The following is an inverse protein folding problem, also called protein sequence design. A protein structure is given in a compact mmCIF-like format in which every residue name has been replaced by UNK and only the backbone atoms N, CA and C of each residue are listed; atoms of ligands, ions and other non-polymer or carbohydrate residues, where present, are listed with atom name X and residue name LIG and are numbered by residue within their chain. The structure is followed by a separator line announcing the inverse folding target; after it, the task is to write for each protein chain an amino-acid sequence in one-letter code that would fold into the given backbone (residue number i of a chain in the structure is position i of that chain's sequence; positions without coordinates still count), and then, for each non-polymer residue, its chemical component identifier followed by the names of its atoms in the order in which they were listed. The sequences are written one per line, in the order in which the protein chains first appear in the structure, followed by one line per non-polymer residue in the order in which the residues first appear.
data_IF_573736917273
#
_entry.id   IF_573736917273
#
_cell.length_a   1.000
_cell.length_b   1.000
_cell.length_c   1.000
_cell.angle_alpha   90.00
_cell.angle_beta   90.00
_cell.angle_gamma   90.00
#
_symmetry.space_group_name_H-M   'P 1'
#
loop_
_entity.id
_entity.type
_entity.pdbx_description
1 polymer ?
#
# COMPACT_ATOMS: atom_id res chain seq x y z
N UNK A 1 25.67 2.26 8.74
CA UNK A 1 24.99 1.33 7.77
C UNK A 1 23.57 1.88 7.18
N UNK A 2 23.92 2.81 6.32
CA UNK A 2 22.12 2.86 5.89
C UNK A 2 21.83 1.43 5.12
N UNK A 3 20.67 0.67 5.21
CA UNK A 3 20.14 0.05 4.62
C UNK A 3 19.31 0.55 3.53
N UNK A 4 19.39 0.09 2.46
CA UNK A 4 18.99 0.48 1.06
C UNK A 4 17.78 0.33 0.97
N UNK A 5 16.77 1.48 0.64
CA UNK A 5 15.42 1.47 0.35
C UNK A 5 14.76 0.84 -0.05
N UNK A 6 15.44 0.14 -1.38
CA UNK A 6 15.28 -0.93 -2.54
C UNK A 6 15.72 -2.18 -1.97
N UNK A 7 16.40 -2.53 -0.90
CA UNK A 7 16.14 -3.46 -0.25
C UNK A 7 15.55 -4.00 0.73
N UNK A 8 14.81 -3.07 1.47
CA UNK A 8 13.89 -2.88 2.85
C UNK A 8 12.48 -3.13 2.58
N UNK A 9 12.31 -2.89 0.91
CA UNK A 9 11.10 -2.70 -0.05
C UNK A 9 10.87 -4.66 -0.62
N UNK A 10 11.53 -5.26 -0.48
CA UNK A 10 12.23 -6.75 -1.18
C UNK A 10 11.50 -7.55 0.23
N UNK A 11 12.34 -7.31 1.16
CA UNK A 11 12.40 -7.91 2.37
C UNK A 11 11.13 -8.12 2.77
N UNK A 12 9.98 -7.91 2.71
CA UNK A 12 8.37 -8.14 3.37
C UNK A 12 8.12 -9.09 2.91
N UNK A 13 7.33 -10.00 4.04
CA UNK A 13 6.37 -10.86 4.00
C UNK A 13 5.68 -10.86 2.13
N UNK A 14 5.45 -11.40 1.11
CA UNK A 14 4.78 -10.88 0.31
C UNK A 14 3.15 -11.89 1.15
N UNK A 15 2.50 -10.72 1.30
CA UNK A 15 1.05 -11.27 1.51
C UNK A 15 0.79 -11.80 0.48
N UNK A 16 0.14 -13.40 0.49
CA UNK A 16 -0.12 -14.27 -0.87
C UNK A 16 -1.67 -14.93 -0.51
N UNK A 17 -2.97 -14.54 -1.29
CA UNK A 17 -3.80 -15.31 -1.09
C UNK A 17 -4.23 -16.43 -2.52
N UNK A 18 -3.42 -17.00 -1.72
CA UNK A 18 -3.90 -19.11 -2.75
C UNK A 18 -5.10 -19.62 -2.55
N UNK A 19 -5.75 -20.38 -3.19
CA UNK A 19 -6.76 -21.54 -3.10
C UNK A 19 -6.34 -22.55 -3.83
N UNK A 20 -5.81 -23.75 -2.90
CA UNK A 20 -5.39 -24.45 -3.55
C UNK A 20 -6.38 -25.82 -3.47
N UNK A 21 -7.17 -26.99 -3.68
CA UNK A 21 -7.93 -27.93 -3.71
C UNK A 21 -9.11 -27.59 -3.20
N UNK A 22 -9.91 -27.04 -4.41
CA UNK A 22 -11.72 -26.51 -4.22
C UNK A 22 -11.64 -28.02 -5.28
N UNK A 23 -11.90 -29.18 -4.20
CA UNK A 23 -12.34 -30.57 -4.85
C UNK A 23 -14.00 -30.36 -4.60
N UNK A 24 -14.57 -30.67 -6.06
CA UNK A 24 -16.08 -30.99 -6.50
C UNK A 24 -16.02 -32.32 -6.75
N UNK A 25 -16.33 -33.05 -6.01
CA UNK A 25 -16.91 -34.80 -6.07
C UNK A 25 -17.94 -34.53 -6.23
N UNK A 26 -18.97 -34.47 -7.15
CA UNK A 26 -20.26 -34.70 -7.20
C UNK A 26 -20.13 -35.38 -8.49
N UNK A 27 -19.37 -36.28 -8.66
CA UNK A 27 -20.11 -37.41 -10.06
C UNK A 27 -21.07 -38.07 -9.73
N UNK A 28 -22.22 -37.49 -9.71
CA UNK A 28 -23.26 -37.74 -10.97
C UNK A 28 -23.85 -36.60 -11.58
N UNK A 29 -23.78 -36.04 -12.99
CA UNK A 29 -24.69 -35.51 -13.36
C UNK A 29 -25.77 -35.85 -13.83
N UNK A 30 -26.76 -35.45 -13.14
CA UNK A 30 -28.03 -35.71 -13.21
C UNK A 30 -28.43 -35.14 -14.77
N UNK A 31 -29.19 -36.48 -15.07
CA UNK A 31 -29.83 -36.34 -16.52
C UNK A 31 -31.03 -36.57 -17.12
N UNK A 32 -31.60 -36.80 -15.96
CA UNK A 32 -33.06 -36.42 -15.86
C UNK A 32 -33.26 -34.46 -15.42
N UNK A 33 -34.41 -33.70 -16.30
CA UNK A 33 -34.51 -32.58 -15.72
C UNK A 33 -35.90 -32.26 -15.21
N UNK A 34 -35.33 -31.41 -13.76
CA UNK A 34 -36.89 -31.59 -12.60
C UNK A 34 -38.14 -31.41 -13.37
N UNK A 35 -38.17 -30.96 -15.26
CA UNK A 35 -39.74 -30.42 -15.15
C UNK A 35 -40.41 -31.83 -15.95
N UNK A 36 -39.62 -32.93 -16.38
CA UNK A 36 -39.55 -34.04 -16.73
C UNK A 36 -40.19 -35.07 -15.68
N UNK A 37 -40.17 -35.03 -14.73
CA UNK A 37 -40.91 -35.71 -13.47
C UNK A 37 -42.08 -35.67 -12.87
N UNK A 38 -42.36 -37.07 -13.66
CA UNK A 38 -43.92 -37.66 -13.94
C UNK A 38 -44.13 -38.71 -12.76
N UNK A 39 -44.97 -38.52 -12.12
CA UNK A 39 -45.33 -39.37 -10.52
C UNK A 39 -46.28 -40.55 -10.55
N UNK A 40 -47.14 -39.70 -11.86
CA UNK A 40 -48.34 -40.18 -12.30
C UNK A 40 -48.11 -41.00 -13.16
N UNK A 41 -47.50 -40.60 -14.44
CA UNK A 41 -47.04 -41.86 -15.48
C UNK A 41 -46.35 -42.91 -15.39
N UNK A 42 -45.01 -42.64 -14.39
CA UNK A 42 -43.93 -43.86 -14.35
C UNK A 42 -43.81 -43.69 -12.69
N UNK A 43 -44.58 -44.27 -11.60
CA UNK A 43 -44.25 -44.82 -10.68
C UNK A 43 -43.27 -45.53 -9.96
N UNK A 44 -42.62 -46.34 -11.21
CA UNK A 44 -41.45 -47.00 -10.67
C UNK A 44 -40.77 -45.96 -10.88
N UNK A 45 -40.16 -45.20 -10.67
CA UNK A 45 -39.01 -44.42 -11.11
C UNK A 45 -38.94 -42.99 -10.10
N UNK A 46 -39.78 -43.41 -9.08
CA UNK A 46 -39.94 -42.20 -7.81
C UNK A 46 -38.45 -42.52 -6.93
N UNK A 47 -38.08 -43.66 -6.83
CA UNK A 47 -36.92 -43.43 -6.48
C UNK A 47 -35.54 -43.07 -6.88
N UNK A 48 -35.13 -43.21 -8.19
CA UNK A 48 -34.24 -42.33 -8.99
C UNK A 48 -34.92 -40.78 -9.29
N UNK A 49 -36.11 -40.36 -9.38
CA UNK A 49 -36.28 -39.25 -9.19
C UNK A 49 -36.30 -38.34 -7.55
N UNK A 50 -36.28 -39.16 -6.42
CA UNK A 50 -35.66 -38.76 -5.30
C UNK A 50 -34.24 -38.79 -4.95
N UNK A 51 -33.64 -39.73 -5.99
CA UNK A 51 -31.98 -39.76 -5.93
C UNK A 51 -31.70 -38.44 -7.00
N UNK A 52 -32.17 -37.76 -7.99
CA UNK A 52 -31.81 -36.50 -8.76
C UNK A 52 -31.86 -35.47 -7.92
N UNK A 53 -33.21 -35.61 -7.07
CA UNK A 53 -33.08 -34.19 -6.09
C UNK A 53 -32.25 -33.81 -4.99
N UNK A 54 -32.18 -35.06 -4.41
CA UNK A 54 -31.03 -35.94 -3.82
C UNK A 54 -29.96 -35.22 -3.89
N UNK A 55 -29.01 -35.20 -5.22
CA UNK A 55 -27.99 -35.27 -5.71
C UNK A 55 -28.04 -33.48 -6.03
N UNK A 56 -29.00 -32.73 -6.75
CA UNK A 56 -29.65 -31.25 -6.63
C UNK A 56 -29.18 -30.31 -5.84
N UNK A 57 -29.33 -30.80 -4.67
CA UNK A 57 -29.77 -30.52 -2.98
C UNK A 57 -27.87 -29.92 -2.95
N UNK A 58 -27.43 -31.25 -2.83
CA UNK A 58 -26.00 -31.68 -2.61
C UNK A 58 -25.31 -30.27 -3.28
N UNK A 59 -25.58 -30.47 -4.79
CA UNK A 59 -24.99 -29.62 -5.28
C UNK A 59 -24.70 -27.93 -5.32
N UNK A 60 -26.45 -27.83 -4.98
CA UNK A 60 -26.75 -25.95 -4.51
C UNK A 60 -26.01 -26.21 -3.25
N UNK A 61 -25.65 -27.01 -2.33
CA UNK A 61 -25.35 -26.36 -1.26
C UNK A 61 -23.62 -26.51 -1.27
N UNK A 62 -22.95 -27.50 -1.79
CA UNK A 62 -21.31 -27.31 -2.26
C UNK A 62 -21.25 -25.65 -2.79
N UNK A 63 -22.18 -25.60 -4.18
CA UNK A 63 -21.88 -24.15 -4.63
C UNK A 63 -22.29 -23.10 -3.48
N UNK A 64 -22.65 -23.42 -3.02
CA UNK A 64 -23.20 -22.27 -1.72
C UNK A 64 -22.13 -22.13 -0.44
N UNK A 65 -21.41 -23.14 -0.64
CA UNK A 65 -19.90 -22.96 0.75
C UNK A 65 -18.68 -22.54 -0.26
N UNK A 66 -18.93 -22.61 -1.31
CA UNK A 66 -17.42 -22.59 -2.17
C UNK A 66 -18.26 -20.81 -2.43
N UNK A 67 -19.34 -20.02 -2.78
CA UNK A 67 -19.62 -19.30 -2.63
C UNK A 67 -19.27 -18.27 -1.58
N UNK A 68 -20.02 -19.49 -0.42
CA UNK A 68 -19.68 -18.62 1.49
C UNK A 68 -17.94 -17.73 1.30
N UNK A 69 -17.60 -19.14 1.19
CA UNK A 69 -15.68 -19.11 1.13
C UNK A 69 -15.34 -17.96 0.46
N UNK A 70 -15.68 -17.81 -0.87
CA UNK A 70 -14.97 -17.02 -1.91
C UNK A 70 -15.75 -15.06 -1.55
N UNK A 71 -16.90 -15.13 -0.89
CA UNK A 71 -17.49 -13.93 0.12
C UNK A 71 -16.09 -13.57 1.23
N UNK A 72 -16.21 -14.95 1.60
CA UNK A 72 -15.12 -14.23 3.11
C UNK A 72 -13.71 -14.04 2.47
N UNK A 73 -13.41 -14.47 1.46
CA UNK A 73 -12.40 -14.32 1.14
C UNK A 73 -11.99 -12.94 0.10
N UNK A 74 -13.36 -12.10 -0.44
CA UNK A 74 -13.13 -11.02 -0.64
C UNK A 74 -13.35 -9.95 0.42
N UNK A 75 -14.44 -10.00 1.57
CA UNK A 75 -14.43 -9.43 2.81
C UNK A 75 -12.80 -9.27 2.93
N UNK A 76 -11.56 -10.20 3.46
CA UNK A 76 -10.67 -9.88 3.70
C UNK A 76 -9.71 -9.32 2.85
N UNK A 77 -9.76 -9.01 1.84
CA UNK A 77 -9.28 -8.82 0.60
C UNK A 77 -9.40 -7.12 0.60
N UNK A 78 -10.96 -6.39 0.98
CA UNK A 78 -11.23 -5.68 1.35
C UNK A 78 -10.48 -5.10 2.73
N UNK A 79 -10.74 -5.53 3.36
CA UNK A 79 -9.90 -5.42 4.68
C UNK A 79 -8.47 -4.71 5.03
N UNK A 80 -7.95 -5.89 4.21
CA UNK A 80 -5.99 -6.00 3.32
C UNK A 80 -5.72 -4.19 2.62
N UNK A 81 -6.93 -4.16 2.13
CA UNK A 81 -6.42 -3.03 1.18
C UNK A 81 -6.97 -1.77 2.00
N UNK A 82 -8.38 -1.62 2.29
CA UNK A 82 -8.41 -0.57 3.80
C UNK A 82 -6.83 -0.29 4.46
N UNK A 83 -6.18 -1.47 5.30
CA UNK A 83 -5.01 -1.26 6.14
C UNK A 83 -4.17 -0.83 5.21
N UNK A 84 -3.96 -1.36 4.18
CA UNK A 84 -2.77 -0.82 3.31
C UNK A 84 -2.64 0.75 3.04
N UNK A 85 -4.31 0.98 2.10
CA UNK A 85 -4.47 2.70 2.29
C UNK A 85 -4.47 3.43 3.66
N UNK A 86 -4.46 3.01 4.58
CA UNK A 86 -4.26 3.58 5.49
C UNK A 86 -2.88 3.72 6.10
N UNK A 87 -1.83 3.06 5.71
CA UNK A 87 -0.90 2.49 5.97
C UNK A 87 0.46 3.40 4.89
N UNK A 88 -0.37 3.65 3.73
CA UNK A 88 0.22 4.36 2.43
C UNK A 88 -0.01 6.12 3.01
N UNK A 89 -1.13 6.30 3.62
CA UNK A 89 -1.84 7.74 3.55
C UNK A 89 -1.06 8.24 5.13
N UNK A 90 -0.73 7.23 6.23
CA UNK A 90 0.03 7.61 7.34
C UNK A 90 1.79 8.09 6.78
N UNK A 91 2.08 6.98 6.02
CA UNK A 91 3.39 6.96 5.25
C UNK A 91 3.90 8.24 4.53
N UNK A 92 2.91 8.46 3.47
CA UNK A 92 2.97 9.68 2.88
C UNK A 92 2.90 10.71 3.92
N UNK A 93 2.24 11.08 4.20
CA UNK A 93 2.18 12.05 5.63
C UNK A 93 3.40 12.39 6.60
N UNK A 94 3.97 11.36 6.82
CA UNK A 94 5.37 10.99 7.46
C UNK A 94 6.42 12.10 6.38
N UNK A 95 6.73 11.09 4.95
CA UNK A 95 7.10 11.78 4.20
C UNK A 95 7.03 13.35 3.57
N UNK A 96 5.77 13.71 3.48
CA UNK A 96 5.85 15.19 3.44
C UNK A 96 5.91 16.36 4.14
N UNK A 97 5.99 15.62 5.94
CA UNK A 97 6.67 16.29 7.12
C UNK A 97 7.77 16.35 7.07
N UNK A 98 8.57 14.82 6.74
CA UNK A 98 10.22 15.02 7.11
C UNK A 98 10.60 15.67 5.49
N UNK A 99 9.85 15.88 4.49
CA UNK A 99 10.23 16.69 3.47
C UNK A 99 10.17 18.40 3.61
N UNK A 100 9.10 18.76 4.89
CA UNK A 100 8.65 19.87 4.90
C UNK A 100 9.99 20.34 5.96
N UNK A 101 9.89 19.26 6.91
CA UNK A 101 10.83 19.94 7.99
C UNK A 101 12.78 20.18 6.93
N UNK A 102 13.03 18.84 6.54
CA UNK A 102 14.60 19.60 5.31
C UNK A 102 14.40 20.79 4.95
N UNK A 103 13.25 21.28 3.88
CA UNK A 103 13.30 22.31 2.89
C UNK A 103 13.34 23.74 4.41
N UNK A 104 12.48 23.57 5.64
CA UNK A 104 12.71 24.25 6.37
C UNK A 104 14.13 25.02 6.98
N UNK A 105 14.74 23.77 7.27
CA UNK A 105 16.14 23.95 7.64
C UNK A 105 17.07 24.47 6.65
N UNK A 106 16.70 23.93 5.01
CA UNK A 106 17.23 24.43 4.59
C UNK A 106 17.41 26.23 4.13
N UNK A 107 15.62 26.34 4.14
CA UNK A 107 15.98 27.99 4.04
C UNK A 107 16.01 28.64 5.41
N UNK A 108 16.19 28.36 6.61
CA UNK A 108 16.60 28.72 7.99
C UNK A 108 18.38 28.98 7.57
N UNK A 109 18.75 27.59 6.97
CA UNK A 109 20.14 27.85 6.60
C UNK A 109 20.69 29.36 6.06
N UNK A 110 20.21 28.99 4.73
CA UNK A 110 20.25 29.97 3.52
C UNK A 110 19.93 31.46 3.83
N UNK A 111 19.31 31.36 5.36
CA UNK A 111 18.69 32.75 5.27
C UNK A 111 19.84 33.27 6.81
N UNK A 112 20.26 32.33 7.57
CA UNK A 112 21.21 32.78 8.07
C UNK A 112 23.09 33.29 7.78
N UNK A 113 23.01 32.39 6.45
CA UNK A 113 24.51 32.42 5.21
C UNK A 113 24.53 33.92 4.89
N UNK A 114 23.02 34.42 4.35
CA UNK A 114 22.94 35.62 3.99
C UNK A 114 23.14 36.53 4.75
N UNK A 115 22.36 36.86 6.42
CA UNK A 115 22.96 37.27 7.71
C UNK A 115 24.17 37.93 7.62
N UNK A 116 25.27 36.43 7.39
CA UNK A 116 26.63 36.54 7.95
C UNK A 116 27.41 37.22 7.07
N UNK A 117 26.96 37.24 5.53
CA UNK A 117 27.34 37.39 4.17
C UNK A 117 27.50 39.08 4.26
N UNK A 118 26.60 39.40 4.39
CA UNK A 118 26.15 40.82 4.69
C UNK A 118 26.67 41.58 5.62
N UNK A 119 27.05 40.97 7.10
CA UNK A 119 28.05 40.99 7.98
C UNK A 119 29.69 41.14 7.59
N UNK A 120 29.92 40.19 6.62
CA UNK A 120 30.72 39.92 6.19
C UNK A 120 31.04 41.36 5.49
N UNK A 121 30.27 41.54 4.21
CA UNK A 121 30.38 42.41 3.62
C UNK A 121 30.96 43.91 3.94
N UNK A 122 30.28 44.10 4.75
CA UNK A 122 30.05 45.30 6.12
C UNK A 122 31.20 45.49 6.73
N UNK A 123 31.53 44.81 7.39
CA UNK A 123 33.00 44.87 7.75
C UNK A 123 34.06 44.78 6.44
N UNK A 124 34.43 44.05 5.82
CA UNK A 124 35.01 44.36 3.97
C UNK A 124 34.89 45.97 3.67
N UNK A 125 33.97 46.19 4.06
CA UNK A 125 33.34 47.94 3.30
C UNK A 125 34.28 48.36 4.78
N UNK A 126 34.32 48.18 5.65
CA UNK A 126 35.03 48.75 7.03
C UNK A 126 36.35 49.09 7.02
N UNK A 127 36.57 47.85 6.62
CA UNK A 127 37.96 47.66 6.71
C UNK A 127 39.73 48.59 6.36
N UNK A 128 39.17 48.75 5.05
CA UNK A 128 39.90 49.48 4.29
C UNK A 128 39.74 51.16 4.78
N UNK A 129 38.79 51.83 5.59
CA UNK A 129 38.62 53.02 6.59
C UNK A 129 39.65 53.28 7.85
N UNK A 130 40.42 52.18 8.13
CA UNK A 130 40.99 52.08 9.37
C UNK A 130 42.35 51.73 9.10
N UNK A 131 43.11 52.16 8.11
CA UNK A 131 44.08 52.10 7.57
C UNK A 131 44.73 53.28 7.56
N UNK A 132 45.60 54.60 8.55
CA UNK A 132 46.33 55.57 8.30
C UNK A 132 47.07 55.52 6.91
N UNK A 133 46.71 56.63 6.08
CA UNK A 133 47.70 56.38 4.44
C UNK A 133 49.22 56.45 5.40
N UNK A 134 49.87 55.07 4.94
CA UNK A 134 51.59 54.82 4.99
C UNK A 134 52.02 55.86 4.59
N UNK A 135 52.84 56.50 4.69
CA UNK A 135 53.88 57.63 3.75
C UNK A 135 53.64 58.88 4.07
N UNK A 136 54.32 60.07 4.87
CA UNK A 136 55.88 59.99 4.73
C UNK A 136 56.59 60.78 5.63
N UNK A 137 57.40 59.50 6.33
CA UNK A 137 58.49 60.45 7.53
C UNK A 137 58.85 61.85 7.19
N UNK A 138 59.38 63.11 7.84
CA UNK A 138 59.71 64.22 8.00
C UNK A 138 60.12 64.20 8.65
N UNK A 139 61.59 64.41 9.09
CA UNK A 139 62.40 65.00 9.84
C UNK A 139 63.96 65.57 9.61
N UNK A 140 64.28 66.71 10.07
CA UNK A 140 63.97 68.07 10.41
C UNK A 140 65.19 68.77 9.50
N UNK A 141 64.23 70.14 10.08
CA UNK A 141 65.14 71.62 10.07
C UNK A 141 64.39 72.30 10.80
#
# INVERSE_FOLDING_TARGET
MKTDVMNDRISGEKSGFGFANINVNMELIPTLKFLDIDVVYDPDLIDSYLSYIGNCVNRITEAASKLGSLSKRIDIRIEFASKLKDSIGSGVGRLVDADMKEASAQINATQTQQQRSIQALSIANKAPQNLPPQGICRLPT
#
